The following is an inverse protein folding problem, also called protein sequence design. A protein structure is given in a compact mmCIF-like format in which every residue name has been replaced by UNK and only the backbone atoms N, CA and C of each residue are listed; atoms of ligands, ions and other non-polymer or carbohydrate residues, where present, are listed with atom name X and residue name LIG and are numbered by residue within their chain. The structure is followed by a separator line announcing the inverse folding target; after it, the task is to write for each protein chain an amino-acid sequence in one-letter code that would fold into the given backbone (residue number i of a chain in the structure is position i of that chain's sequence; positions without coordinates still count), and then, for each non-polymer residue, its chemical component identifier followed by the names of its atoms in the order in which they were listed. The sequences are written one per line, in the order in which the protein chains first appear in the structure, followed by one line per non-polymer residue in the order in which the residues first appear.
data_IF_944071006964
#
_entry.id   IF_944071006964
#
_cell.length_a   1.000
_cell.length_b   1.000
_cell.length_c   1.000
_cell.angle_alpha   90.00
_cell.angle_beta   90.00
_cell.angle_gamma   90.00
#
_symmetry.space_group_name_H-M   'P 1'
#
loop_
_entity.id
_entity.type
_entity.pdbx_description
1 polymer ?
#
# COMPACT_ATOMS: atom_id res chain seq x y z
N UNK A 1 -6.69 29.16 69.23
CA UNK A 1 -7.04 27.91 69.15
C UNK A 1 -7.18 28.20 67.15
N UNK A 2 -6.40 27.66 67.16
CA UNK A 2 -5.91 27.78 64.95
C UNK A 2 -5.86 26.51 64.81
N UNK A 3 -7.34 25.84 64.26
CA UNK A 3 -7.30 24.98 63.28
C UNK A 3 -6.76 25.24 61.92
N UNK A 4 -5.35 24.81 61.65
CA UNK A 4 -4.83 24.93 60.31
C UNK A 4 -5.89 23.94 59.38
N UNK A 5 -6.86 24.35 58.95
CA UNK A 5 -7.17 23.54 57.63
C UNK A 5 -5.97 23.51 56.74
N UNK A 6 -5.65 22.08 56.84
CA UNK A 6 -4.78 21.16 55.88
C UNK A 6 -6.22 21.32 54.53
N UNK A 7 -5.78 22.09 53.99
CA UNK A 7 -5.94 21.96 52.20
C UNK A 7 -5.12 21.02 51.84
N UNK A 8 -5.56 19.77 52.01
CA UNK A 8 -5.09 18.48 51.18
C UNK A 8 -5.70 18.54 49.50
N UNK A 9 -4.97 19.74 49.10
CA UNK A 9 -5.13 19.46 47.21
C UNK A 9 -4.72 17.82 47.06
N UNK A 10 -6.05 17.17 46.95
CA UNK A 10 -5.46 16.14 45.89
C UNK A 10 -5.37 16.57 44.76
N UNK A 11 -4.13 16.82 43.81
CA UNK A 11 -4.39 16.82 42.72
C UNK A 11 -4.52 14.81 42.15
N UNK A 12 -5.98 15.51 41.49
CA UNK A 12 -6.41 14.78 40.23
C UNK A 12 -5.80 15.07 39.49
N UNK A 13 -4.41 13.91 39.12
CA UNK A 13 -3.89 13.57 37.73
C UNK A 13 -4.78 13.73 36.95
N UNK A 14 -5.47 14.10 36.37
CA UNK A 14 -6.59 13.66 35.18
C UNK A 14 -4.92 13.20 34.45
N UNK A 15 -4.92 11.68 34.28
CA UNK A 15 -4.52 11.07 33.48
C UNK A 15 -5.76 10.71 32.10
N UNK A 16 -5.28 12.02 31.24
CA UNK A 16 -6.46 12.34 29.83
C UNK A 16 -5.35 10.67 29.14
N UNK A 17 -5.75 9.58 29.36
CA UNK A 17 -5.56 8.83 28.46
C UNK A 17 -5.63 9.01 27.25
N UNK A 18 -4.56 9.66 26.74
CA UNK A 18 -4.71 10.28 25.10
C UNK A 18 -4.68 8.88 24.63
N UNK A 19 -6.23 8.44 23.94
CA UNK A 19 -5.90 7.31 23.66
C UNK A 19 -5.52 7.39 21.81
N UNK A 20 -4.57 7.08 22.11
CA UNK A 20 -3.68 6.79 20.43
C UNK A 20 -4.73 5.92 19.77
N UNK A 21 -5.39 6.77 19.22
CA UNK A 21 -6.44 5.89 17.80
C UNK A 21 -5.51 5.61 17.21
N UNK A 22 -4.68 4.38 17.08
CA UNK A 22 -4.27 3.67 16.25
C UNK A 22 -5.06 3.53 15.15
N UNK A 23 -5.00 4.10 13.79
CA UNK A 23 -5.58 3.67 12.69
C UNK A 23 -5.44 2.31 12.10
N UNK A 24 -6.49 1.77 13.02
CA UNK A 24 -6.43 0.45 12.14
C UNK A 24 -6.45 0.32 10.46
N UNK A 25 -5.36 0.37 9.91
CA UNK A 25 -5.48 0.10 8.58
C UNK A 25 -6.84 -0.60 8.17
N UNK A 26 -8.09 0.52 7.62
CA UNK A 26 -9.40 -0.68 7.23
C UNK A 26 -8.63 -1.65 6.03
N UNK A 27 -8.93 -2.63 6.28
CA UNK A 27 -8.78 -3.35 5.32
C UNK A 27 -9.63 -3.69 4.64
N UNK A 28 -9.47 -3.56 3.13
CA UNK A 28 -10.16 -3.63 1.81
C UNK A 28 -10.98 -5.01 2.53
N UNK A 29 -12.27 -4.62 1.85
CA UNK A 29 -13.56 -6.31 1.70
C UNK A 29 -12.88 -7.15 0.57
N UNK A 30 -12.40 -7.53 0.64
CA UNK A 30 -12.28 -8.45 -0.59
C UNK A 30 -13.09 -10.05 -1.18
N UNK A 31 -13.49 -10.17 -2.31
CA UNK A 31 -13.77 -11.53 -2.61
C UNK A 31 -12.67 -12.56 -3.59
N UNK A 32 -12.62 -13.65 -3.11
CA UNK A 32 -11.86 -14.43 -3.99
C UNK A 32 -12.75 -15.36 -4.80
N UNK A 33 -12.39 -15.81 -5.88
CA UNK A 33 -12.69 -16.92 -6.74
C UNK A 33 -11.13 -17.33 -7.41
N UNK A 34 -11.20 -18.84 -8.11
CA UNK A 34 -9.90 -19.45 -7.99
C UNK A 34 -8.77 -18.81 -8.25
N UNK A 35 -8.72 -17.84 -9.44
CA UNK A 35 -7.37 -16.74 -10.00
C UNK A 35 -7.63 -15.52 -9.93
N UNK A 36 -9.21 -14.77 -9.33
CA UNK A 36 -9.31 -13.58 -9.11
C UNK A 36 -9.60 -13.26 -7.74
N UNK A 37 -9.09 -12.26 -7.55
CA UNK A 37 -9.33 -11.55 -6.51
C UNK A 37 -10.03 -10.24 -6.66
N UNK A 38 -10.87 -9.33 -6.16
CA UNK A 38 -11.43 -8.21 -5.94
C UNK A 38 -11.63 -7.55 -4.44
N UNK A 39 -11.40 -6.10 -4.58
CA UNK A 39 -11.30 -5.83 -3.21
C UNK A 39 -11.73 -4.11 -3.44
N UNK A 40 -12.69 -3.60 -2.32
CA UNK A 40 -13.09 -2.51 -2.25
C UNK A 40 -12.35 -2.39 -0.82
N UNK A 41 -11.71 -1.00 -0.83
CA UNK A 41 -11.60 -0.46 -0.08
C UNK A 41 -12.49 0.86 0.91
N UNK A 42 -11.85 1.36 2.05
CA UNK A 42 -13.11 2.35 2.88
C UNK A 42 -13.46 3.38 2.28
N UNK A 43 -11.88 4.13 1.66
CA UNK A 43 -12.21 5.10 0.55
C UNK A 43 -12.87 4.86 -0.54
N UNK A 44 -13.71 3.69 -1.35
CA UNK A 44 -14.36 3.52 -2.44
C UNK A 44 -13.45 3.45 -3.78
N UNK A 45 -12.05 2.84 -2.97
CA UNK A 45 -11.62 2.39 -4.29
C UNK A 45 -11.14 0.97 -4.12
N UNK A 46 -11.36 0.21 -5.99
CA UNK A 46 -11.83 -0.72 -6.11
C UNK A 46 -9.98 -1.24 -6.77
N UNK A 47 -10.32 -2.77 -6.52
CA UNK A 47 -8.73 -3.18 -7.21
C UNK A 47 -9.08 -5.04 -7.47
N UNK A 48 -8.67 -5.18 -8.49
CA UNK A 48 -9.15 -6.92 -9.05
C UNK A 48 -7.60 -7.28 -9.51
N UNK A 49 -7.51 -8.55 -9.19
CA UNK A 49 -5.78 -9.18 -9.39
C UNK A 49 -6.53 -10.74 -9.90
N UNK A 50 -6.38 -10.76 -11.12
CA UNK A 50 -6.51 -12.06 -12.09
C UNK A 50 -4.76 -12.83 -12.36
N UNK A 51 -4.70 -13.68 -11.95
CA UNK A 51 -3.67 -14.63 -12.40
C UNK A 51 -3.60 -15.52 -13.48
N UNK A 52 -2.96 -15.48 -14.29
CA UNK A 52 -3.36 -16.64 -15.75
C UNK A 52 -2.07 -16.86 -16.07
N UNK A 53 -1.59 -18.00 -15.58
CA UNK A 53 -0.55 -18.48 -16.20
C UNK A 53 1.06 -17.56 -15.22
N UNK A 54 1.80 -17.47 -15.85
CA UNK A 54 2.91 -16.54 -14.93
C UNK A 54 2.39 -14.99 -15.56
N UNK A 55 0.87 -14.89 -15.88
CA UNK A 55 1.06 -13.13 -15.74
C UNK A 55 -0.48 -12.67 -15.02
N UNK A 56 0.13 -11.70 -14.03
CA UNK A 56 -0.95 -11.25 -13.37
C UNK A 56 -1.63 -10.18 -14.19
N UNK A 57 -2.82 -9.28 -13.91
CA UNK A 57 -3.16 -8.42 -14.88
C UNK A 57 -3.76 -7.95 -13.11
N UNK A 58 -3.69 -6.75 -13.41
CA UNK A 58 -4.37 -5.77 -12.06
C UNK A 58 -4.88 -4.47 -13.03
N UNK A 59 -6.00 -4.75 -12.18
CA UNK A 59 -6.82 -3.45 -12.50
C UNK A 59 -7.40 -2.74 -11.17
N UNK A 60 -7.49 -1.03 -11.17
CA UNK A 60 -7.92 -0.58 -10.04
C UNK A 60 -8.59 0.75 -10.79
N UNK A 61 -9.80 0.77 -9.71
CA UNK A 61 -10.74 2.70 -9.37
C UNK A 61 -10.30 3.31 -8.64
N UNK A 62 -9.86 4.36 -8.94
CA UNK A 62 -9.45 5.37 -7.88
C UNK A 62 -10.54 6.63 -7.64
N UNK A 63 -11.56 6.30 -6.82
CA UNK A 63 -12.80 6.93 -6.74
C UNK A 63 -12.70 8.63 -6.56
N UNK A 64 -11.85 9.18 -6.08
CA UNK A 64 -11.53 10.27 -5.78
C UNK A 64 -11.12 11.26 -6.87
N UNK A 65 -10.43 10.70 -7.71
CA UNK A 65 -9.89 10.82 -8.78
C UNK A 65 -10.86 10.58 -10.75
N UNK A 66 -11.48 9.50 -9.86
CA UNK A 66 -11.94 8.72 -11.11
C UNK A 66 -11.17 8.03 -12.25
N UNK A 67 -10.13 7.82 -11.46
CA UNK A 67 -9.28 7.17 -12.68
C UNK A 67 -9.18 5.88 -12.75
N UNK A 68 -9.58 4.99 -13.79
CA UNK A 68 -9.54 3.76 -13.87
C UNK A 68 -7.70 3.91 -14.40
N UNK A 69 -7.26 2.67 -14.10
CA UNK A 69 -5.72 2.09 -14.22
C UNK A 69 -6.09 0.67 -14.44
N UNK A 70 -4.84 -0.03 -15.73
CA UNK A 70 -4.48 -1.43 -15.48
C UNK A 70 -2.83 -1.53 -16.05
N UNK A 71 -2.61 -2.87 -15.00
CA UNK A 71 -1.11 -3.00 -14.87
C UNK A 71 -1.40 -4.69 -15.13
N UNK A 72 -0.34 -4.95 -15.82
CA UNK A 72 0.42 -6.25 -16.59
C UNK A 72 1.41 -6.39 -15.72
N UNK A 73 1.62 -7.52 -14.70
CA UNK A 73 3.14 -8.07 -15.05
C UNK A 73 3.18 -9.64 -15.34
N UNK A 74 4.24 -9.63 -15.89
CA UNK A 74 4.64 -10.79 -16.83
C UNK A 74 5.91 -11.16 -15.91
N UNK A 75 5.88 -12.72 -15.33
CA UNK A 75 7.02 -13.17 -15.26
C UNK A 75 8.15 -13.84 -16.06
N UNK A 76 9.35 -13.99 -16.06
CA UNK A 76 10.16 -14.77 -17.24
C UNK A 76 11.42 -14.97 -16.26
N UNK A 77 10.84 -16.01 -15.94
CA UNK A 77 12.39 -16.93 -14.51
C UNK A 77 12.62 -15.58 -13.24
N UNK A 78 13.76 -15.38 -13.39
CA UNK A 78 13.68 -14.04 -12.46
C UNK A 78 13.78 -12.98 -12.55
N UNK A 79 13.30 -12.51 -13.60
CA UNK A 79 12.85 -11.36 -14.32
C UNK A 79 11.11 -11.04 -14.09
N UNK A 80 10.76 -10.01 -13.35
CA UNK A 80 9.25 -9.57 -14.05
C UNK A 80 9.47 -8.15 -14.36
N UNK A 81 8.42 -8.00 -15.35
CA UNK A 81 8.16 -6.89 -16.15
C UNK A 81 6.81 -6.76 -15.70
N UNK A 82 6.19 -5.49 -15.37
CA UNK A 82 5.39 -4.82 -15.54
C UNK A 82 5.15 -3.61 -16.48
N UNK A 83 3.99 -3.21 -17.09
CA UNK A 83 3.73 -2.27 -17.37
C UNK A 83 2.52 -1.68 -17.17
N UNK A 84 1.80 -0.60 -17.47
CA UNK A 84 0.52 -0.21 -17.00
C UNK A 84 0.07 1.39 -17.66
N UNK A 85 -1.26 1.54 -18.03
CA UNK A 85 -2.02 2.80 -17.98
C UNK A 85 -2.96 2.79 -17.14
N UNK A 86 -3.20 4.58 -17.18
CA UNK A 86 -4.35 4.66 -16.30
C UNK A 86 -5.23 5.99 -17.36
N UNK A 87 -6.57 5.83 -17.43
CA UNK A 87 -7.28 6.53 -17.86
C UNK A 87 -6.91 8.10 -18.10
N UNK A 88 -6.13 8.99 -16.91
CA UNK A 88 -5.63 9.79 -17.24
C UNK A 88 -4.37 10.31 -18.78
N UNK A 89 -3.87 8.68 -19.24
CA UNK A 89 -3.24 9.07 -19.79
C UNK A 89 -1.84 9.03 -19.50
N UNK A 90 -1.61 8.97 -18.10
CA UNK A 90 -0.46 8.45 -17.66
C UNK A 90 -0.39 6.63 -17.89
N UNK A 91 1.40 6.66 -18.54
CA UNK A 91 2.04 5.30 -18.46
C UNK A 91 2.97 4.75 -17.68
N UNK A 92 3.09 3.73 -17.65
CA UNK A 92 4.21 3.42 -16.83
C UNK A 92 4.92 2.06 -17.07
N UNK A 93 6.31 1.78 -16.31
CA UNK A 93 7.14 0.91 -16.67
C UNK A 93 7.78 -0.03 -16.13
N UNK A 94 8.52 -1.08 -16.03
CA UNK A 94 9.67 -1.26 -14.96
C UNK A 94 9.87 -2.26 -14.61
N UNK A 95 10.55 -3.12 -14.25
CA UNK A 95 11.07 -4.45 -13.92
C UNK A 95 11.72 -4.48 -12.22
N UNK A 96 11.33 -5.78 -11.83
CA UNK A 96 11.95 -6.58 -10.95
C UNK A 96 12.63 -7.57 -11.35
N UNK A 97 14.16 -7.32 -11.10
CA UNK A 97 15.04 -8.94 -11.22
C UNK A 97 15.49 -9.13 -9.52
N UNK A 98 15.53 -10.63 -10.52
CA UNK A 98 16.44 -10.85 -8.96
C UNK A 98 17.74 -11.67 -9.30
N UNK A 99 18.45 -11.25 -8.46
CA UNK A 99 19.85 -11.66 -8.38
C UNK A 99 20.79 -11.83 -6.83
N UNK A 100 20.35 -13.58 -7.22
CA UNK A 100 21.11 -14.15 -5.56
C UNK A 100 20.57 -13.84 -4.54
N UNK A 101 20.40 -12.94 -3.42
CA UNK A 101 19.54 -12.32 -2.56
C UNK A 101 19.30 -11.04 -2.96
N UNK A 102 19.65 -10.37 -3.57
CA UNK A 102 19.60 -9.20 -3.92
C UNK A 102 18.11 -9.31 -5.20
N UNK A 103 17.04 -8.00 -5.37
CA UNK A 103 16.33 -7.81 -5.69
C UNK A 103 16.59 -6.09 -6.55
N UNK A 104 16.44 -5.80 -7.96
CA UNK A 104 16.59 -4.91 -8.20
C UNK A 104 15.38 -4.68 -8.65
N UNK A 105 15.50 -3.09 -8.79
CA UNK A 105 13.64 -2.80 -9.05
C UNK A 105 13.75 -1.85 -9.94
N UNK A 106 13.43 -1.10 -11.04
CA UNK A 106 13.48 0.11 -11.78
C UNK A 106 11.86 0.34 -12.14
N UNK A 107 11.62 1.39 -12.03
CA UNK A 107 10.40 2.40 -12.58
C UNK A 107 10.71 3.26 -12.83
N UNK A 108 9.67 3.42 -14.26
CA UNK A 108 9.74 4.99 -14.84
C UNK A 108 8.03 4.99 -15.37
N UNK A 109 7.78 6.48 -15.46
CA UNK A 109 6.27 7.04 -15.52
C UNK A 109 6.54 7.92 -16.88
N UNK A 110 5.43 7.55 -17.62
CA UNK A 110 5.59 9.70 -18.39
C UNK A 110 5.17 10.58 -17.88
N UNK A 111 4.31 10.18 -16.49
CA UNK A 111 4.67 11.59 -15.96
C UNK A 111 5.52 12.40 -15.14
N UNK A 112 7.30 11.87 -15.36
CA UNK A 112 8.22 11.86 -15.34
C UNK A 112 8.91 11.58 -13.90
N UNK A 113 7.92 10.70 -12.86
CA UNK A 113 8.30 9.89 -12.44
C UNK A 113 9.64 8.74 -12.20
N UNK A 114 10.74 8.75 -11.68
CA UNK A 114 11.54 7.50 -11.98
C UNK A 114 12.44 7.21 -10.54
N UNK A 115 12.07 5.65 -10.50
CA UNK A 115 12.66 4.97 -9.08
C UNK A 115 13.72 3.97 -9.47
N UNK A 116 14.87 3.69 -9.16
CA UNK A 116 16.00 2.57 -9.03
C UNK A 116 16.11 2.15 -7.79
N UNK A 117 15.75 1.18 -7.19
CA UNK A 117 16.34 0.36 -5.96
C UNK A 117 16.47 -0.92 -5.71
N UNK A 118 17.41 -1.45 -4.56
CA UNK A 118 17.77 -2.70 -4.37
C UNK A 118 16.94 -3.12 -3.09
N UNK A 119 16.88 -3.90 -2.99
CA UNK A 119 16.35 -4.80 -1.93
C UNK A 119 17.33 -5.90 -1.57
N UNK A 120 17.55 -6.48 -0.22
CA UNK A 120 18.09 -7.57 -0.47
C UNK A 120 17.34 -8.05 1.13
N UNK A 121 17.66 -9.53 1.01
CA UNK A 121 17.28 -10.27 2.76
C UNK A 121 17.26 -9.86 3.50
N UNK A 122 18.83 -9.22 3.42
CA UNK A 122 19.41 -8.80 5.10
C UNK A 122 18.89 -7.22 5.42
N UNK A 123 18.86 -6.53 4.41
CA UNK A 123 18.60 -5.08 4.53
C UNK A 123 16.85 -4.78 4.27
N UNK A 124 16.34 -5.39 3.56
CA UNK A 124 14.98 -5.20 3.18
C UNK A 124 15.10 -4.28 2.15
N UNK A 125 14.11 -3.74 2.02
CA UNK A 125 13.96 -2.52 1.19
C UNK A 125 13.48 -1.28 1.92
#
# INVERSE_FOLDING_TARGET
MKNALKCSLLSLALLSGIDAWGQTPMLANCTRSANLLACIDAQGNAYSVNTVGSTIYLRGFEKDGKRYWAQTNSRFGQLTLFTGIASDGEAWVGYTRRVGWTTINRFSSSGGGSAKFTCSRITGC
#
